data_IF_820862052393
#
_entry.id   IF_820862052393
#
_cell.length_a   1.000
_cell.length_b   1.000
_cell.length_c   1.000
_cell.angle_alpha   90.00
_cell.angle_beta   90.00
_cell.angle_gamma   90.00
#
_symmetry.space_group_name_H-M   'P 1'
#
loop_
_entity.id
_entity.type
_entity.pdbx_description
1 polymer ?
#
# COMPACT_ATOMS: atom_id res chain seq x y z
N UNK A 1 -8.94 1.46 -33.47
CA UNK A 1 -7.82 1.56 -32.97
C UNK A 1 -8.01 1.47 -31.44
N UNK A 2 -7.76 0.90 -30.59
CA UNK A 2 -7.64 1.05 -29.19
C UNK A 2 -6.18 1.31 -28.95
N UNK A 3 -6.63 2.71 -28.50
CA UNK A 3 -5.33 3.20 -28.03
C UNK A 3 -5.01 2.37 -26.60
N UNK A 4 -3.76 2.03 -26.53
CA UNK A 4 -2.37 1.42 -25.20
C UNK A 4 -2.85 2.15 -23.92
N UNK A 5 -2.95 2.24 -23.11
CA UNK A 5 -3.42 3.05 -21.65
C UNK A 5 -1.83 3.23 -21.42
N UNK A 6 -0.65 3.54 -21.81
CA UNK A 6 0.19 3.69 -21.29
C UNK A 6 0.65 4.11 -19.89
N UNK A 7 -0.62 5.42 -19.40
CA UNK A 7 -0.19 5.57 -18.34
C UNK A 7 -0.97 4.47 -17.48
N UNK A 8 -1.72 3.72 -17.41
CA UNK A 8 -2.43 2.76 -16.46
C UNK A 8 -1.11 1.64 -16.52
N UNK A 9 -0.51 1.33 -17.19
CA UNK A 9 0.48 0.42 -17.03
C UNK A 9 1.76 1.10 -16.02
N UNK A 10 2.26 2.33 -16.59
CA UNK A 10 2.72 3.33 -15.71
C UNK A 10 2.57 3.10 -14.06
N UNK A 11 1.37 3.30 -14.02
CA UNK A 11 0.85 3.22 -12.81
C UNK A 11 0.99 2.17 -11.99
N UNK A 12 0.78 1.30 -12.53
CA UNK A 12 0.58 -0.10 -12.50
C UNK A 12 1.97 -0.79 -12.19
N UNK A 13 3.23 -0.55 -12.77
CA UNK A 13 4.31 -0.82 -12.29
C UNK A 13 4.96 0.02 -11.13
N UNK A 14 4.73 1.08 -10.95
CA UNK A 14 4.88 2.13 -9.67
C UNK A 14 4.30 1.38 -8.52
N UNK A 15 2.85 0.38 -8.45
CA UNK A 15 2.84 0.19 -7.72
C UNK A 15 3.07 -1.55 -7.54
N UNK A 16 4.14 -1.76 -8.57
CA UNK A 16 4.17 -3.41 -7.81
C UNK A 16 6.05 -3.00 -7.74
N UNK A 17 6.60 -1.98 -8.37
CA UNK A 17 7.84 -1.47 -7.54
C UNK A 17 7.59 -1.07 -5.90
N UNK A 18 6.38 -0.36 -5.41
CA UNK A 18 6.36 0.07 -4.03
C UNK A 18 6.00 -1.25 -3.33
N UNK A 19 4.95 -2.26 -3.57
CA UNK A 19 4.59 -3.97 -3.88
C UNK A 19 6.27 -4.22 -3.47
N UNK A 20 7.13 -4.55 -4.12
CA UNK A 20 8.56 -5.12 -4.14
C UNK A 20 9.37 -4.52 -3.12
N UNK A 21 8.94 -3.18 -2.83
CA UNK A 21 10.01 -2.14 -1.40
C UNK A 21 9.26 -2.73 -0.25
N UNK A 22 8.14 -2.27 -0.06
CA UNK A 22 7.59 -2.68 1.30
C UNK A 22 6.92 -4.08 1.49
N UNK A 23 7.19 -4.91 0.26
CA UNK A 23 6.56 -6.41 0.66
C UNK A 23 7.07 -7.26 1.96
N UNK A 24 5.27 -7.04 2.37
CA UNK A 24 5.15 -7.94 3.82
C UNK A 24 6.15 -9.00 4.33
N UNK A 25 6.77 -9.35 3.84
CA UNK A 25 7.81 -10.68 4.38
C UNK A 25 9.00 -9.93 4.60
N UNK A 26 9.52 -8.67 4.04
CA UNK A 26 10.22 -7.80 4.55
C UNK A 26 10.51 -6.98 6.36
N UNK A 27 8.95 -6.85 6.35
CA UNK A 27 8.70 -6.12 7.59
C UNK A 27 9.37 -6.90 8.68
N UNK A 28 9.51 -8.13 8.55
CA UNK A 28 10.77 -8.42 9.63
C UNK A 28 11.78 -7.92 10.40
N UNK A 29 12.61 -7.69 8.92
CA UNK A 29 13.84 -6.98 8.91
C UNK A 29 13.65 -5.67 9.16
N UNK A 30 12.50 -4.90 8.76
CA UNK A 30 12.74 -3.32 9.62
C UNK A 30 12.54 -2.45 10.89
N UNK A 31 11.94 -3.54 11.34
CA UNK A 31 11.04 -3.08 12.94
C UNK A 31 11.86 -3.43 14.39
N UNK A 32 12.72 -4.39 14.06
CA UNK A 32 13.82 -4.52 15.39
C UNK A 32 12.72 -5.53 16.45
N UNK A 33 11.96 -5.47 16.22
CA UNK A 33 10.56 -6.51 17.03
C UNK A 33 10.00 -6.98 16.19
N UNK A 34 9.55 -8.31 16.67
CA UNK A 34 8.99 -9.27 15.62
C UNK A 34 7.53 -9.12 15.48
N UNK A 35 7.00 -7.95 16.00
CA UNK A 35 5.41 -8.67 16.65
C UNK A 35 4.64 -7.39 15.87
N UNK A 36 4.93 -6.62 14.85
CA UNK A 36 4.18 -5.63 14.53
C UNK A 36 4.39 -5.35 12.53
N UNK A 37 3.54 -5.24 11.73
CA UNK A 37 3.94 -4.64 10.55
C UNK A 37 3.95 -3.20 10.01
N UNK A 38 4.23 -3.05 8.73
CA UNK A 38 4.54 -1.33 9.10
C UNK A 38 3.00 -0.98 8.61
N UNK A 39 1.99 -1.51 8.06
CA UNK A 39 0.43 -0.96 8.20
C UNK A 39 -0.16 -0.68 9.38
N UNK A 40 0.33 -2.21 10.54
CA UNK A 40 0.08 -1.87 12.03
C UNK A 40 0.88 -0.44 12.36
N UNK A 41 2.06 -0.18 12.08
CA UNK A 41 2.43 1.44 12.73
C UNK A 41 1.87 2.42 12.34
N UNK A 42 1.38 2.56 11.10
CA UNK A 42 0.83 3.83 10.57
C UNK A 42 -0.36 3.66 10.89
N UNK A 43 -1.29 2.72 11.08
CA UNK A 43 -2.65 2.98 11.79
C UNK A 43 -2.73 3.30 13.15
N UNK A 44 -1.53 2.38 13.70
CA UNK A 44 -1.94 3.18 15.01
C UNK A 44 -1.04 3.98 15.60
N UNK A 45 -0.43 5.30 14.48
CA UNK A 45 0.08 6.48 14.59
C UNK A 45 -0.77 7.13 13.82
N UNK A 46 -2.27 6.49 12.88
CA UNK A 46 -3.22 7.19 12.78
C UNK A 46 -2.33 7.83 11.17
N UNK A 47 -2.08 7.61 10.39
CA UNK A 47 -1.03 7.72 8.79
C UNK A 47 0.55 8.78 9.27
N UNK A 48 0.60 8.57 10.69
CA UNK A 48 2.35 9.42 10.94
C UNK A 48 3.20 8.17 11.30
N UNK A 49 4.27 8.44 10.53
CA UNK A 49 5.23 7.37 10.86
C UNK A 49 5.68 7.79 12.79
N UNK A 50 5.88 6.73 12.79
CA UNK A 50 6.23 6.35 14.74
C UNK A 50 7.73 7.56 14.97
N UNK A 51 7.77 8.06 15.95
CA UNK A 51 9.04 9.08 16.04
C UNK A 51 10.52 8.08 16.13
N UNK A 52 11.17 8.20 15.64
CA UNK A 52 12.69 7.67 15.62
C UNK A 52 13.42 7.05 16.45
N UNK A 53 12.68 6.22 16.75
CA UNK A 53 13.44 5.08 18.05
C UNK A 53 14.25 4.32 17.55
N UNK A 54 15.45 4.95 18.23
CA UNK A 54 16.70 4.35 18.37
C UNK A 54 16.48 2.40 17.71
N UNK A 55 17.28 2.65 16.27
CA UNK A 55 17.17 1.38 16.11
C UNK A 55 17.33 1.47 13.97
N UNK A 56 16.33 1.87 13.41
CA UNK A 56 16.22 1.92 11.98
C UNK A 56 17.35 2.61 11.38
N UNK A 57 18.14 1.50 11.03
CA UNK A 57 19.08 1.83 9.52
C UNK A 57 17.75 1.64 8.32
N UNK A 58 18.23 2.86 7.83
CA UNK A 58 17.05 3.60 6.52
C UNK A 58 18.27 2.95 5.74
N UNK A 59 17.25 1.36 5.25
CA UNK A 59 17.54 0.84 4.18
C UNK A 59 17.15 2.34 2.82
N UNK A 60 18.42 2.51 1.95
CA UNK A 60 17.45 3.21 0.69
C UNK A 60 16.79 2.81 0.25
N UNK A 61 15.43 3.81 0.53
CA UNK A 61 14.21 4.03 0.16
C UNK A 61 14.24 4.17 -1.41
N UNK A 62 13.80 3.35 -2.33
CA UNK A 62 13.16 3.95 -3.93
C UNK A 62 13.05 5.29 -3.96
N UNK A 63 12.92 6.21 -4.31
CA UNK A 63 12.39 7.49 -4.42
C UNK A 63 10.74 7.41 -4.95
N UNK A 64 10.78 6.33 -6.06
CA UNK A 64 9.22 6.40 -6.32
C UNK A 64 7.86 5.71 -5.75
N UNK A 65 8.65 4.21 -5.26
CA UNK A 65 7.98 3.59 -4.52
C UNK A 65 7.89 4.62 -3.07
N UNK A 66 8.49 5.40 -2.59
CA UNK A 66 8.48 6.34 -1.09
C UNK A 66 7.23 6.94 -1.54
N UNK A 67 7.16 8.13 -2.56
CA UNK A 67 6.54 8.96 -2.93
C UNK A 67 4.68 7.70 -3.10
N UNK A 68 4.82 6.51 -3.79
CA UNK A 68 3.27 5.71 -3.49
C UNK A 68 3.64 5.50 -1.76
N UNK A 69 4.01 5.10 -1.05
CA UNK A 69 4.03 5.15 0.27
C UNK A 69 2.78 6.34 1.01
N UNK A 70 3.89 7.71 0.36
CA UNK A 70 3.13 8.43 0.82
C UNK A 70 1.67 8.48 0.53
N UNK A 71 1.46 8.41 -0.53
CA UNK A 71 -0.47 8.68 -1.31
C UNK A 71 -0.95 7.45 -0.61
N UNK A 72 -0.34 6.33 -0.53
CA UNK A 72 -1.46 5.44 0.24
C UNK A 72 -1.65 5.66 1.88
N UNK A 73 -0.33 6.26 2.04
CA UNK A 73 -0.56 6.94 3.69
C UNK A 73 -1.35 8.23 3.99
N UNK A 74 -1.81 8.87 3.08
CA UNK A 74 -2.51 10.02 2.63
C UNK A 74 -4.47 9.45 2.53
N UNK A 75 -4.04 8.43 1.50
CA UNK A 75 -5.73 7.90 1.49
C UNK A 75 -5.85 7.38 2.47
N UNK A 76 -4.69 6.71 3.61
CA UNK A 76 -5.21 5.99 5.08
C UNK A 76 -6.22 6.71 5.61
N UNK A 77 -5.54 7.97 5.66
CA UNK A 77 -6.34 8.91 6.53
C UNK A 77 -8.11 9.40 6.57
N UNK A 78 -8.57 8.98 5.26
CA UNK A 78 -9.50 9.43 5.13
C UNK A 78 -10.10 7.68 3.98
N UNK A 79 -9.47 6.90 3.91
CA UNK A 79 -10.46 5.70 3.10
C UNK A 79 -9.20 5.03 3.24
N UNK A 80 -9.52 4.13 4.72
CA UNK A 80 -8.44 2.87 5.31
C UNK A 80 -8.67 1.98 4.54
N UNK A 81 -9.72 1.54 4.10
CA UNK A 81 -10.57 0.16 3.29
C UNK A 81 -9.68 0.22 2.11
N UNK A 82 -9.34 0.97 1.02
CA UNK A 82 -8.87 0.92 0.18
C UNK A 82 -7.15 1.29 0.11
N UNK A 83 -6.75 1.84 1.35
CA UNK A 83 -5.28 1.73 1.58
C UNK A 83 -4.89 0.42 2.22
N UNK A 84 -5.85 -0.03 2.91
CA UNK A 84 -5.65 -2.02 3.41
C UNK A 84 -6.24 -2.78 2.42
N UNK A 85 -6.73 -2.79 1.28
CA UNK A 85 -6.60 -3.22 -0.21
C UNK A 85 -5.51 -3.23 -0.76
N UNK A 86 -5.12 -2.03 -1.35
CA UNK A 86 -3.93 -1.97 -1.90
C UNK A 86 -2.46 -2.71 -1.13
N UNK A 87 -2.46 -2.29 0.46
CA UNK A 87 -1.13 -2.79 0.73
C UNK A 87 -1.22 -4.39 0.50
N UNK A 88 -2.55 -5.08 1.04
CA UNK A 88 -2.83 -6.57 1.03
C UNK A 88 -2.42 -7.36 -0.91
N UNK A 89 -2.86 -6.35 -1.60
CA UNK A 89 -2.74 -6.72 -2.93
C UNK A 89 -1.28 -6.60 -3.90
N UNK A 90 -0.54 -5.59 -3.21
CA UNK A 90 0.61 -5.34 -4.26
C UNK A 90 2.06 -5.54 -3.07
N UNK A 91 1.74 -5.19 -1.56
CA UNK A 91 3.31 -5.84 -0.59
C UNK A 91 2.94 -7.22 -0.13
N UNK A 92 1.51 -7.92 -0.55
CA UNK A 92 1.59 -9.09 -0.41
C UNK A 92 2.22 -10.25 -1.40
N UNK A 93 3.21 -9.11 -2.03
CA UNK A 93 3.36 -9.79 -3.35
C UNK A 93 4.32 -11.08 -3.29
N UNK A 94 4.42 -12.10 -4.07
CA UNK A 94 4.97 -13.49 -3.58
C UNK A 94 3.54 -14.18 -2.87
N UNK A 95 2.68 -13.97 -2.55
CA UNK A 95 2.29 -14.85 -1.81
C UNK A 95 0.25 -15.08 -3.33
N UNK A 96 -0.02 -16.54 -2.79
CA UNK A 96 -1.62 -17.03 -3.68
C UNK A 96 -2.52 -15.23 -3.70
N UNK A 97 -3.02 -14.91 -4.43
CA UNK A 97 -4.10 -14.22 -4.68
C UNK A 97 -5.50 -14.20 -3.67
N UNK A 98 -5.51 -15.40 -2.64
CA UNK A 98 -6.62 -15.59 -2.12
C UNK A 98 -5.47 -15.24 -0.39
N UNK A 99 -4.65 -15.70 -0.13
CA UNK A 99 -3.43 -15.23 0.78
C UNK A 99 -3.69 -13.52 0.71
N UNK A 100 -3.31 -13.06 -0.42
CA UNK A 100 -3.62 -11.78 -0.40
C UNK A 100 -4.66 -10.77 0.07
N UNK A 101 -5.98 -11.31 -0.26
CA UNK A 101 -7.04 -10.95 0.37
C UNK A 101 -7.56 -11.40 1.91
N UNK A 102 -6.58 -12.23 2.03
CA UNK A 102 -7.01 -12.59 3.84
C UNK A 102 -5.93 -11.62 4.25
N UNK A 103 -4.51 -11.04 3.62
CA UNK A 103 -4.05 -10.32 4.78
C UNK A 103 -4.62 -9.21 4.50
N UNK A 104 -5.16 -8.40 3.60
CA UNK A 104 -6.12 -7.36 3.43
C UNK A 104 -7.36 -7.29 4.02
N UNK A 105 -7.97 -8.53 4.75
CA UNK A 105 -9.08 -8.59 5.22
C UNK A 105 -8.48 -8.51 6.77
N UNK A 106 -7.12 -9.02 7.34
CA UNK A 106 -6.59 -8.73 8.39
C UNK A 106 -6.67 -7.68 8.53
N UNK A 107 -5.77 -6.73 7.86
CA UNK A 107 -5.85 -5.16 8.14
C UNK A 107 -7.25 -4.58 8.09
N UNK A 108 -8.46 -4.61 7.42
CA UNK A 108 -9.42 -4.43 7.54
C UNK A 108 -9.77 -4.47 8.65
N UNK A 109 -9.49 -5.50 9.79
CA UNK A 109 -10.19 -5.94 10.56
C UNK A 109 -9.42 -5.10 12.32
N UNK A 110 -8.00 -4.88 11.66
CA UNK A 110 -7.68 -4.08 12.00
C UNK A 110 -7.79 -2.89 12.43
N UNK A 111 -8.39 -1.91 11.16
CA UNK A 111 -9.00 -0.85 11.50
C UNK A 111 -10.86 -0.60 11.77
N UNK A 112 -10.85 -1.79 12.37
CA UNK A 112 -12.23 -2.20 12.53
C UNK A 112 -13.17 -2.42 11.64
N UNK A 113 -12.77 -2.14 9.87
CA UNK A 113 -13.70 -2.38 9.54
C UNK A 113 -14.36 -4.22 9.11
N UNK A 114 -15.10 -4.55 8.53
CA UNK A 114 -15.62 -5.56 7.76
C UNK A 114 -14.70 -6.42 7.40
N UNK A 115 -14.33 -7.67 7.29
CA UNK A 115 -13.76 -8.21 6.12
C UNK A 115 -14.77 -8.36 4.66
N UNK A 116 -13.72 -8.32 3.67
CA UNK A 116 -14.07 -8.12 2.39
C UNK A 116 -14.25 -9.79 1.67
N UNK A 117 -15.51 -9.39 0.92
CA UNK A 117 -15.68 -10.63 -0.20
C UNK A 117 -14.28 -10.40 -0.87
N UNK A 118 -14.28 -11.48 -2.19
CA UNK A 118 -13.08 -11.82 -3.22
C UNK A 118 -13.54 -10.95 -4.49
N UNK A 119 -14.73 -10.33 -4.31
CA UNK A 119 -15.70 -9.67 -5.65
C UNK A 119 -15.29 -8.09 -4.89
N UNK A 120 -15.74 -7.61 -4.39
CA UNK A 120 -15.77 -6.48 -3.30
C UNK A 120 -14.19 -5.89 -3.39
N UNK A 121 -13.11 -6.70 -2.33
CA UNK A 121 -11.74 -6.60 -2.63
C UNK A 121 -11.51 -6.09 -3.89
N UNK A 122 -11.37 -6.93 -5.24
CA UNK A 122 -10.98 -6.48 -6.27
C UNK A 122 -11.61 -4.65 -6.78
N UNK A 123 -12.74 -4.69 -6.50
CA UNK A 123 -14.00 -3.54 -6.91
C UNK A 123 -12.76 -2.37 -6.29
N UNK A 124 -12.53 -3.19 -4.55
CA UNK A 124 -11.85 -1.42 -3.80
C UNK A 124 -10.56 -1.46 -4.45
N UNK A 125 -9.57 -2.88 -4.99
CA UNK A 125 -8.56 -2.10 -5.64
C UNK A 125 -8.80 -1.53 -7.20
N UNK A 126 -9.37 -1.47 -7.77
CA UNK A 126 -9.61 -0.52 -8.75
C UNK A 126 -9.48 0.63 -8.77
N UNK A 127 -10.85 0.57 -7.64
CA UNK A 127 -11.19 2.47 -6.80
C UNK A 127 -9.46 3.08 -6.40
N UNK A 128 -8.77 2.07 -5.69
CA UNK A 128 -7.69 2.81 -4.82
C UNK A 128 -6.33 2.49 -5.86
N UNK A 129 -6.65 1.88 -7.11
CA UNK A 129 -5.47 2.52 -8.43
C UNK A 129 -5.92 3.17 -9.14
N UNK A 130 -7.36 3.44 -9.43
CA UNK A 130 -7.77 5.21 -9.71
C UNK A 130 -7.66 6.42 -9.24
N UNK A 131 -7.35 6.21 -7.61
CA UNK A 131 -6.74 7.43 -6.65
C UNK A 131 -5.80 7.68 -6.89
N UNK A 132 -4.79 6.37 -6.73
CA UNK A 132 -3.51 7.17 -7.34
C UNK A 132 -2.70 7.18 -8.44
N UNK A 133 -3.41 6.55 -9.21
CA UNK A 133 -3.74 7.07 -10.96
C UNK A 133 -3.56 8.60 -11.00
N UNK A 134 -5.19 9.48 -10.60
CA UNK A 134 -5.33 10.99 -10.15
C UNK A 134 -4.24 11.38 -9.62
N UNK A 135 -3.88 10.82 -8.33
CA UNK A 135 -2.60 11.80 -7.59
C UNK A 135 -1.35 11.57 -8.27
N UNK A 136 -1.03 10.92 -9.03
CA UNK A 136 0.39 10.99 -9.96
C UNK A 136 0.13 11.64 -11.25
N UNK A 137 -1.32 11.63 -11.66
CA UNK A 137 -1.42 12.60 -12.91
C UNK A 137 -1.34 14.58 -12.17
N UNK A 138 -2.24 14.53 -11.30
CA UNK A 138 -1.86 15.51 -10.66
C UNK A 138 -0.62 16.05 -10.29
N UNK A 139 0.19 15.45 -9.67
CA UNK A 139 1.64 15.57 -9.76
C UNK A 139 2.43 15.74 -10.73
N UNK A 140 2.08 15.18 -11.80
CA UNK A 140 2.99 15.62 -13.23
C UNK A 140 2.22 16.36 -13.81
N UNK A 141 1.06 16.69 -13.73
CA UNK A 141 0.52 18.39 -14.47
C UNK A 141 1.42 19.55 -13.71
N UNK A 142 1.65 19.39 -11.94
CA UNK A 142 2.34 20.43 -11.10
C UNK A 142 3.47 20.84 -11.70
N UNK A 143 4.67 19.30 -11.61
CA UNK A 143 5.99 19.54 -12.12
C UNK A 143 5.91 20.17 -13.26
#
# INVERSE_FOLDING_TARGET
MSQTDAFGAYVRTRLEGWGREFALHRDCEYLGHQSKNMLQVLIEHRGEMPGRVTGFKPIEVNQEALQIEFIVSDMARTQRELACVLRGYYCGSGRKKHERRDTANQLLQAVGSTPVSARHFLTLHDVGFAHVRGVLVGLAIAA
#
